data_IF_594632237711
#
_entry.id   IF_594632237711
#
_cell.length_a   1.000
_cell.length_b   1.000
_cell.length_c   1.000
_cell.angle_alpha   90.00
_cell.angle_beta   90.00
_cell.angle_gamma   90.00
#
_symmetry.space_group_name_H-M   'P 1'
#
loop_
_entity.id
_entity.type
_entity.pdbx_description
1 polymer ?
#
# COMPACT_ATOMS: atom_id res chain seq x y z
N UNK A 1 7.71 9.05 5.56
CA UNK A 1 9.34 9.45 5.27
C UNK A 1 9.82 10.89 6.04
N UNK A 2 8.75 11.47 6.55
CA UNK A 2 9.50 12.80 7.46
C UNK A 2 10.70 12.11 8.87
N UNK A 3 11.62 12.67 8.59
CA UNK A 3 12.55 13.01 9.81
C UNK A 3 13.48 11.26 8.72
N UNK A 4 13.52 10.62 7.93
CA UNK A 4 14.68 9.65 7.45
C UNK A 4 15.51 10.67 6.66
N UNK A 5 16.34 9.50 6.68
CA UNK A 5 17.92 9.70 6.11
C UNK A 5 17.43 9.03 4.84
N UNK A 6 17.18 9.52 3.33
CA UNK A 6 17.19 9.09 2.17
C UNK A 6 18.59 9.40 1.37
N UNK A 7 19.91 9.40 1.71
CA UNK A 7 20.89 9.97 1.24
C UNK A 7 21.83 8.92 0.89
N UNK A 8 21.18 7.35 1.27
CA UNK A 8 21.38 6.35 0.79
C UNK A 8 21.65 5.05 -0.32
N UNK A 9 21.39 4.49 -0.02
CA UNK A 9 20.16 3.50 -1.17
C UNK A 9 19.20 3.15 -1.29
N UNK A 10 18.58 3.67 -1.72
CA UNK A 10 16.68 2.99 -1.43
C UNK A 10 16.72 1.79 -2.73
N UNK A 11 16.04 1.19 -2.23
CA UNK A 11 15.79 0.04 -3.10
C UNK A 11 13.98 -0.64 -2.56
N UNK A 12 13.20 -0.97 -3.70
CA UNK A 12 11.70 -1.84 -2.99
C UNK A 12 11.61 -3.10 -3.89
N UNK A 13 10.25 -3.61 -3.39
CA UNK A 13 10.16 -4.68 -4.26
C UNK A 13 8.95 -5.15 -3.94
N UNK A 14 8.39 -6.02 -4.90
CA UNK A 14 7.14 -7.01 -4.77
C UNK A 14 6.86 -8.36 -4.82
N UNK A 15 6.64 -8.95 -2.93
CA UNK A 15 6.66 -10.04 -2.82
C UNK A 15 5.51 -10.64 -3.97
N UNK A 16 5.54 -11.98 -4.65
CA UNK A 16 5.27 -13.07 -5.42
C UNK A 16 4.24 -13.18 -4.68
N UNK A 17 2.54 -13.49 -4.84
CA UNK A 17 1.65 -14.21 -4.51
C UNK A 17 2.04 -14.20 -2.78
N UNK A 18 2.45 -12.77 -2.02
CA UNK A 18 2.66 -12.41 -0.68
C UNK A 18 1.76 -13.36 0.36
N UNK A 19 0.59 -13.21 0.14
CA UNK A 19 -0.59 -13.80 1.12
C UNK A 19 -0.40 -15.14 0.88
N UNK A 20 0.01 -16.41 0.16
CA UNK A 20 0.05 -17.67 -0.19
C UNK A 20 1.29 -17.87 0.21
N UNK A 21 2.35 -17.33 0.43
CA UNK A 21 3.82 -17.63 1.00
C UNK A 21 4.19 -17.79 2.12
N UNK A 22 3.66 -17.23 2.65
CA UNK A 22 3.51 -16.50 4.17
C UNK A 22 3.72 -17.95 5.10
N UNK A 23 4.75 -18.28 5.38
CA UNK A 23 4.73 -19.30 6.38
C UNK A 23 3.84 -19.28 7.53
N UNK A 24 3.24 -20.57 8.08
CA UNK A 24 2.14 -20.78 9.39
C UNK A 24 3.13 -20.28 10.83
N UNK A 25 4.36 -20.48 10.83
CA UNK A 25 4.85 -19.74 11.83
C UNK A 25 4.97 -18.42 12.17
N UNK A 26 5.57 -17.54 10.95
CA UNK A 26 5.05 -15.99 10.96
C UNK A 26 3.93 -15.54 11.25
N UNK A 27 2.52 -16.51 11.41
CA UNK A 27 1.78 -16.07 11.81
C UNK A 27 0.86 -15.86 13.21
N UNK A 28 1.77 -17.20 13.67
CA UNK A 28 1.76 -17.93 14.96
C UNK A 28 2.47 -16.36 16.22
N UNK A 29 3.77 -16.70 15.42
CA UNK A 29 4.34 -15.63 16.33
C UNK A 29 3.93 -13.86 16.29
N UNK A 30 3.42 -14.06 15.33
CA UNK A 30 2.23 -12.28 14.96
C UNK A 30 1.09 -12.59 16.45
N UNK A 31 0.21 -13.45 16.19
CA UNK A 31 -0.32 -13.44 17.31
C UNK A 31 0.12 -13.61 18.31
N UNK A 32 1.07 -14.35 18.38
CA UNK A 32 1.98 -13.98 19.96
C UNK A 32 2.42 -12.78 20.14
N UNK A 33 3.30 -11.89 19.71
CA UNK A 33 3.65 -10.84 19.92
C UNK A 33 2.51 -9.95 20.23
N UNK A 34 1.14 -9.85 19.74
CA UNK A 34 0.05 -8.93 20.25
C UNK A 34 -0.31 -9.76 21.86
N UNK A 35 -0.13 -10.43 21.62
CA UNK A 35 -0.54 -10.60 23.14
C UNK A 35 0.89 -10.19 24.60
N UNK A 36 1.72 -9.29 23.91
CA UNK A 36 2.76 -9.23 24.95
C UNK A 36 2.45 -7.75 24.85
N UNK A 37 1.30 -6.54 24.15
CA UNK A 37 1.15 -5.32 24.39
C UNK A 37 -0.49 -5.44 25.20
N UNK A 38 -0.64 -6.80 25.96
CA UNK A 38 -1.75 -6.77 26.66
C UNK A 38 -0.72 -7.11 28.23
N UNK A 39 -1.37 -5.74 29.14
CA UNK A 39 -1.47 -6.02 30.80
C UNK A 39 -1.53 -7.30 31.75
N UNK A 40 -1.34 -7.03 32.26
CA UNK A 40 -2.07 -8.52 33.00
C UNK A 40 -3.15 -8.27 33.58
N UNK A 41 -3.97 -7.63 32.65
CA UNK A 41 -5.28 -7.19 32.91
C UNK A 41 -6.51 -7.88 33.07
N UNK A 42 -7.51 -7.72 33.63
CA UNK A 42 -9.10 -8.44 33.94
C UNK A 42 -9.52 -9.83 32.47
N UNK A 43 -8.86 -9.19 31.12
CA UNK A 43 -9.17 -8.99 30.28
C UNK A 43 -8.00 -9.90 29.45
N UNK A 44 -6.87 -10.24 30.02
CA UNK A 44 -5.99 -10.73 29.00
C UNK A 44 -6.20 -12.51 28.79
N UNK A 45 -6.95 -13.51 29.71
CA UNK A 45 -7.27 -14.48 29.25
C UNK A 45 -8.51 -14.75 28.32
N UNK A 46 -9.76 -13.52 28.36
CA UNK A 46 -10.03 -13.70 26.90
C UNK A 46 -9.18 -13.18 25.26
N UNK A 47 -8.32 -12.10 25.65
CA UNK A 47 -7.42 -12.32 24.62
C UNK A 47 -6.53 -13.14 24.39
N UNK A 48 -5.64 -13.81 25.26
CA UNK A 48 -4.97 -14.92 25.12
C UNK A 48 -6.08 -16.46 24.07
N UNK A 49 -7.27 -16.28 24.54
CA UNK A 49 -8.11 -17.06 23.79
C UNK A 49 -8.12 -16.55 22.54
N UNK A 50 -9.35 -15.42 22.26
CA UNK A 50 -9.52 -14.86 21.06
C UNK A 50 -7.93 -14.49 19.98
N UNK A 51 -6.41 -14.49 20.28
CA UNK A 51 -5.61 -14.05 19.73
C UNK A 51 -5.04 -16.20 19.04
N UNK A 52 -5.49 -16.98 20.34
CA UNK A 52 -5.29 -18.56 19.87
C UNK A 52 -6.09 -18.82 18.79
N UNK A 53 -7.39 -18.56 19.11
CA UNK A 53 -8.53 -18.56 18.08
C UNK A 53 -8.43 -18.48 16.41
N UNK A 54 -8.08 -16.59 17.03
CA UNK A 54 -7.42 -15.85 15.60
C UNK A 54 -6.13 -16.82 14.78
N UNK A 55 -5.01 -17.34 15.60
CA UNK A 55 -4.55 -18.06 15.23
C UNK A 55 -4.40 -19.19 14.14
N UNK A 56 -5.20 -20.17 14.76
CA UNK A 56 -5.79 -21.49 14.36
C UNK A 56 -6.32 -21.15 12.73
N UNK A 57 -7.35 -20.45 12.90
CA UNK A 57 -8.18 -20.62 12.08
C UNK A 57 -7.07 -19.59 10.63
N UNK A 58 -5.90 -18.89 11.23
CA UNK A 58 -5.26 -18.26 9.99
C UNK A 58 -4.01 -19.10 9.95
N UNK A 59 -3.63 -20.33 10.32
CA UNK A 59 -3.20 -21.13 10.22
C UNK A 59 -2.90 -22.16 9.59
N UNK A 60 -4.20 -22.69 10.30
CA UNK A 60 -4.66 -24.13 9.73
C UNK A 60 -6.49 -24.01 9.21
N UNK A 61 -7.15 -23.94 8.16
CA UNK A 61 -8.17 -23.24 7.88
C UNK A 61 -8.90 -24.26 6.66
N UNK A 62 -10.33 -24.29 6.69
CA UNK A 62 -10.76 -25.21 5.44
C UNK A 62 -11.44 -24.04 4.97
N UNK A 63 -10.98 -23.87 3.31
CA UNK A 63 -11.31 -23.15 2.13
C UNK A 63 -12.24 -23.59 1.78
N UNK A 64 -13.23 -23.52 1.56
CA UNK A 64 -13.93 -23.74 0.50
C UNK A 64 -13.63 -23.11 -1.42
N UNK A 65 -13.27 -24.21 -2.13
CA UNK A 65 -12.74 -24.24 -3.63
C UNK A 65 -13.60 -23.49 -4.64
N UNK A 66 -13.61 -24.34 -5.58
CA UNK A 66 -14.81 -24.33 -6.36
C UNK A 66 -15.66 -25.58 -6.43
N UNK A 67 -16.89 -25.47 -7.24
CA UNK A 67 -17.65 -26.85 -7.31
C UNK A 67 -18.05 -28.01 -5.69
N UNK A 68 -17.84 -27.32 -4.48
CA UNK A 68 -18.53 -27.82 -3.52
C UNK A 68 -17.05 -28.12 -2.79
N UNK A 69 -16.01 -28.15 -3.77
CA UNK A 69 -14.68 -28.95 -2.69
C UNK A 69 -13.92 -27.85 -1.68
N UNK A 70 -13.69 -28.74 -0.84
CA UNK A 70 -13.27 -28.07 0.26
C UNK A 70 -11.53 -28.53 0.27
N UNK A 71 -10.65 -27.21 0.59
CA UNK A 71 -9.04 -28.19 0.99
C UNK A 71 -8.66 -27.61 2.35
N UNK A 72 -7.96 -27.92 2.91
CA UNK A 72 -7.15 -28.02 4.45
C UNK A 72 -5.85 -26.92 3.88
N UNK A 73 -6.03 -25.87 3.89
CA UNK A 73 -4.98 -25.10 4.00
C UNK A 73 -4.01 -24.65 5.09
N UNK A 74 -3.02 -25.00 5.07
CA UNK A 74 -2.06 -24.60 6.45
C UNK A 74 -1.06 -23.30 5.63
N UNK A 75 -0.73 -22.45 6.45
CA UNK A 75 -0.19 -21.01 6.30
C UNK A 75 -0.88 -20.29 5.04
N UNK A 76 -0.57 -19.57 4.93
CA UNK A 76 -0.56 -18.18 4.27
C UNK A 76 -1.64 -17.13 4.96
N UNK A 77 -1.73 -15.81 4.42
CA UNK A 77 -2.39 -14.75 5.59
C UNK A 77 -3.91 -14.95 4.70
N UNK A 78 -5.03 -14.40 4.69
CA UNK A 78 -6.54 -14.77 3.87
C UNK A 78 -6.57 -13.62 4.27
N UNK A 79 -6.89 -12.87 2.69
CA UNK A 79 -6.38 -11.80 1.96
C UNK A 79 -7.73 -10.52 2.63
N UNK A 80 -9.42 -11.48 3.00
CA UNK A 80 -10.08 -10.82 3.76
C UNK A 80 -9.89 -10.68 5.48
N UNK A 81 -8.70 -11.35 5.92
CA UNK A 81 -8.83 -11.47 7.57
C UNK A 81 -9.01 -9.65 7.81
N UNK A 82 -9.05 -9.72 9.17
CA UNK A 82 -9.15 -8.19 9.67
C UNK A 82 -8.33 -7.71 10.23
N UNK A 83 -7.00 -8.35 10.43
CA UNK A 83 -5.50 -7.67 10.41
C UNK A 83 -4.51 -7.81 9.86
N UNK A 84 -5.18 -8.46 7.86
CA UNK A 84 -4.10 -8.59 7.03
C UNK A 84 -3.50 -7.66 6.77
N UNK A 85 -3.26 -6.78 6.57
CA UNK A 85 -2.41 -5.26 6.61
C UNK A 85 -1.26 -5.80 7.58
N UNK A 86 -2.01 -5.85 8.57
CA UNK A 86 -1.08 -4.87 9.93
C UNK A 86 0.32 -6.27 10.10
N UNK A 87 -0.63 -8.21 9.92
CA UNK A 87 0.20 -8.81 9.92
C UNK A 87 1.21 -9.08 8.77
N UNK A 88 0.62 -8.29 7.70
CA UNK A 88 1.81 -8.54 6.35
C UNK A 88 2.76 -7.59 6.79
N UNK A 89 2.51 -6.58 7.07
CA UNK A 89 3.64 -4.92 7.40
C UNK A 89 4.25 -5.82 8.35
N UNK A 90 3.81 -6.11 10.00
CA UNK A 90 4.81 -6.80 10.97
C UNK A 90 5.57 -8.52 9.95
N UNK A 91 5.32 -8.83 9.44
CA UNK A 91 5.85 -10.12 9.13
C UNK A 91 6.98 -9.53 7.95
N UNK A 92 6.56 -8.87 7.10
CA UNK A 92 7.69 -7.74 6.36
C UNK A 92 9.20 -7.46 7.20
N UNK A 93 8.40 -6.57 8.49
CA UNK A 93 9.11 -6.06 9.31
C UNK A 93 10.51 -7.11 9.84
N UNK A 94 9.59 -7.79 10.59
CA UNK A 94 10.33 -9.04 11.24
C UNK A 94 11.31 -9.78 10.47
N UNK A 95 11.14 -10.12 9.18
CA UNK A 95 11.34 -10.83 8.58
C UNK A 95 13.01 -10.19 8.24
N UNK A 96 12.90 -8.81 7.68
CA UNK A 96 14.43 -7.87 7.55
C UNK A 96 15.02 -7.90 8.95
N UNK A 97 14.29 -7.29 9.53
CA UNK A 97 14.99 -7.53 11.16
C UNK A 97 15.80 -9.17 11.41
N UNK A 98 15.31 -9.72 11.12
CA UNK A 98 15.80 -11.83 11.83
C UNK A 98 17.05 -11.58 10.07
N UNK A 99 16.42 -11.08 8.89
CA UNK A 99 17.75 -11.01 8.15
C UNK A 99 18.97 -10.21 8.38
N UNK A 100 18.96 -8.95 8.97
CA UNK A 100 19.98 -8.10 9.73
C UNK A 100 20.68 -9.07 10.35
N UNK A 101 19.71 -9.57 11.56
CA UNK A 101 20.61 -10.28 12.51
C UNK A 101 21.26 -11.58 11.91
N UNK A 102 20.72 -12.34 10.86
CA UNK A 102 21.89 -13.47 10.36
C UNK A 102 22.97 -13.07 9.65
N UNK A 103 22.96 -11.40 9.32
CA UNK A 103 24.19 -10.80 8.27
C UNK A 103 24.59 -10.44 9.77
N UNK A 104 24.51 -10.18 10.09
CA UNK A 104 25.75 -9.24 11.69
C UNK A 104 26.01 -10.83 12.04
N UNK A 105 25.64 -11.98 12.52
CA UNK A 105 25.74 -12.87 13.16
C UNK A 105 26.58 -13.70 12.62
N UNK A 106 26.86 -13.75 11.05
CA UNK A 106 27.60 -14.46 10.25
C UNK A 106 28.98 -13.58 9.62
N UNK A 107 28.72 -12.29 9.47
CA UNK A 107 29.87 -11.49 9.95
C UNK A 107 30.96 -11.84 11.05
N UNK A 108 30.51 -11.37 12.44
CA UNK A 108 31.27 -12.04 14.11
C UNK A 108 32.04 -13.51 13.70
N UNK A 109 30.72 -14.28 13.05
CA UNK A 109 31.26 -15.98 13.16
C UNK A 109 32.69 -15.65 12.04
N UNK A 110 32.67 -14.84 11.09
CA UNK A 110 33.87 -14.80 9.92
C UNK A 110 35.36 -13.70 10.81
N UNK A 111 34.81 -13.22 11.74
CA UNK A 111 35.97 -12.26 12.22
C UNK A 111 35.82 -10.81 11.90
N UNK A 112 34.61 -10.54 11.16
CA UNK A 112 34.52 -9.11 10.64
C UNK A 112 33.76 -8.10 11.29
N UNK A 113 34.13 -8.12 12.60
CA UNK A 113 33.37 -7.71 13.56
C UNK A 113 33.40 -5.59 13.74
N UNK A 114 34.41 -5.39 13.22
CA UNK A 114 34.32 -3.94 11.84
C UNK A 114 32.98 -3.26 11.38
N UNK A 115 32.53 -4.39 10.47
CA UNK A 115 31.54 -4.43 9.57
C UNK A 115 30.23 -4.86 10.11
N UNK A 116 30.42 -5.97 11.34
CA UNK A 116 28.97 -5.96 12.15
C UNK A 116 28.73 -5.17 13.09
N UNK A 117 29.47 -4.17 13.12
CA UNK A 117 29.30 -2.65 14.05
C UNK A 117 28.48 -1.60 13.53
N UNK A 118 29.68 -1.93 12.38
CA UNK A 118 29.11 -1.02 10.80
C UNK A 118 27.19 -1.22 11.00
N UNK A 119 27.44 -2.11 10.71
CA UNK A 119 25.80 -2.33 10.32
C UNK A 119 24.67 -1.74 11.80
N UNK A 120 25.18 -2.20 12.77
CA UNK A 120 24.79 -2.15 14.06
C UNK A 120 24.18 -0.37 14.37
N UNK A 121 25.48 0.06 14.24
CA UNK A 121 25.32 1.36 14.54
C UNK A 121 24.25 2.15 13.53
N UNK A 122 24.82 1.73 12.32
CA UNK A 122 23.75 2.28 11.07
C UNK A 122 22.48 1.86 11.44
N UNK A 123 22.07 0.90 12.32
CA UNK A 123 20.28 0.84 12.84
C UNK A 123 20.51 1.71 13.72
N UNK A 124 21.20 2.05 14.75
CA UNK A 124 20.80 2.83 16.46
C UNK A 124 20.84 4.39 15.62
N UNK A 125 21.54 4.70 14.41
CA UNK A 125 21.64 6.15 14.02
C UNK A 125 20.44 6.75 12.58
N UNK A 126 19.81 5.64 12.81
CA UNK A 126 18.27 5.26 11.69
C UNK A 126 18.99 5.70 10.31
N UNK A 127 20.19 5.28 9.88
CA UNK A 127 21.21 5.38 8.46
C UNK A 127 20.14 3.96 7.94
N UNK A 128 20.30 3.26 8.74
CA UNK A 128 19.28 2.25 8.46
C UNK A 128 17.87 1.52 8.37
N UNK A 129 17.37 1.38 7.90
CA UNK A 129 15.51 1.29 7.63
C UNK A 129 14.47 0.62 6.57
N UNK A 130 13.52 -0.13 7.17
CA UNK A 130 12.53 -0.38 6.48
C UNK A 130 11.17 0.57 6.36
N UNK A 131 10.51 0.60 5.69
CA UNK A 131 8.97 1.06 5.44
C UNK A 131 8.15 0.16 5.20
N UNK A 132 7.11 -0.61 5.91
CA UNK A 132 6.40 -1.71 5.25
C UNK A 132 4.73 -1.13 5.00
N UNK A 133 3.92 -1.63 4.34
CA UNK A 133 2.50 -2.06 4.29
C UNK A 133 1.96 -2.83 4.17
N UNK A 134 1.81 -4.00 4.56
CA UNK A 134 0.97 -5.00 4.37
C UNK A 134 2.51 -5.72 3.53
N UNK A 135 2.46 -6.39 2.34
CA UNK A 135 3.66 -6.92 1.14
C UNK A 135 4.21 -5.46 0.54
N UNK A 136 4.20 -4.42 0.16
CA UNK A 136 4.62 -2.93 -0.04
C UNK A 136 5.96 -2.74 1.23
N UNK A 137 7.19 -2.92 0.60
CA UNK A 137 7.78 -2.03 1.41
C UNK A 137 9.32 -1.27 0.56
N UNK A 138 10.09 -0.27 1.69
CA UNK A 138 11.15 0.37 1.05
C UNK A 138 12.37 -0.10 2.00
N UNK A 139 13.16 -0.51 1.34
CA UNK A 139 14.31 -0.39 2.31
C UNK A 139 15.58 0.62 1.79
N UNK A 140 16.18 1.39 3.21
CA UNK A 140 17.43 2.07 3.10
C UNK A 140 18.13 1.61 3.73
N UNK A 141 19.54 1.92 3.29
CA UNK A 141 20.87 1.29 3.67
C UNK A 141 22.23 2.19 3.22
N UNK A 142 22.91 2.99 3.87
CA UNK A 142 23.87 3.34 3.58
C UNK A 142 24.96 2.75 2.45
N UNK A 143 25.45 3.37 1.41
CA UNK A 143 26.02 2.93 0.44
C UNK A 143 27.10 2.12 0.28
N UNK A 144 27.66 1.94 1.76
CA UNK A 144 28.33 1.38 1.92
C UNK A 144 28.48 -0.11 2.61
N UNK A 145 27.41 -0.22 2.97
CA UNK A 145 26.36 -1.39 3.20
C UNK A 145 25.12 -2.24 2.72
N UNK A 146 24.88 -1.46 1.19
CA UNK A 146 23.75 -1.91 0.18
C UNK A 146 23.95 -3.06 -0.23
N UNK A 147 25.01 -3.66 -0.61
CA UNK A 147 25.09 -4.91 -0.68
C UNK A 147 24.74 -5.72 0.29
N UNK A 148 25.35 -5.70 1.57
CA UNK A 148 24.94 -6.99 2.77
C UNK A 148 23.47 -6.78 3.02
N UNK A 149 23.30 -5.21 3.54
CA UNK A 149 21.65 -5.25 3.93
C UNK A 149 20.83 -4.34 3.08
N UNK A 150 21.11 -4.33 1.61
CA UNK A 150 19.92 -3.70 0.84
C UNK A 150 18.68 -4.42 0.05
N UNK A 151 17.93 -3.73 -0.61
CA UNK A 151 16.60 -4.84 -0.80
C UNK A 151 17.08 -6.12 -1.90
N UNK A 152 18.54 -5.59 -2.67
CA UNK A 152 18.88 -7.17 -3.05
C UNK A 152 19.17 -8.23 -2.49
N UNK A 153 19.91 -7.84 -0.96
CA UNK A 153 20.21 -8.51 -0.36
C UNK A 153 19.20 -9.43 0.20
N UNK A 154 18.21 -8.87 1.31
CA UNK A 154 17.23 -9.18 1.63
C UNK A 154 16.51 -9.78 0.82
N UNK A 155 15.86 -9.49 -0.68
CA UNK A 155 15.39 -10.24 -1.68
C UNK A 155 15.81 -11.78 -1.83
N UNK A 156 17.53 -11.41 -1.92
CA UNK A 156 17.59 -13.16 -2.13
C UNK A 156 17.29 -14.12 -0.65
N UNK A 157 17.73 -13.71 0.01
CA UNK A 157 17.62 -14.47 1.54
C UNK A 157 16.50 -14.40 1.80
N UNK A 158 15.53 -13.85 1.76
CA UNK A 158 14.25 -13.95 1.70
C UNK A 158 13.44 -15.19 0.52
N UNK A 159 14.53 -15.14 -0.81
CA UNK A 159 14.03 -16.21 -1.72
C UNK A 159 14.18 -17.82 -0.98
N UNK A 160 15.95 -17.88 -0.83
CA UNK A 160 16.71 -18.21 -0.41
C UNK A 160 16.02 -19.55 0.92
N UNK A 161 16.27 -18.78 2.00
CA UNK A 161 15.79 -18.97 3.59
C UNK A 161 14.26 -19.80 3.61
N UNK A 162 13.34 -18.34 2.71
CA UNK A 162 11.68 -19.09 3.03
C UNK A 162 11.00 -19.20 1.85
N UNK A 163 11.81 -19.36 0.99
CA UNK A 163 10.90 -19.40 -0.36
C UNK A 163 10.01 -18.40 -0.78
N UNK A 164 10.39 -17.48 0.11
CA UNK A 164 9.58 -16.12 -0.11
C UNK A 164 10.16 -14.93 -1.11
N UNK A 165 9.54 -15.20 -2.59
CA UNK A 165 10.09 -14.57 -3.71
C UNK A 165 9.86 -13.08 -3.81
N UNK A 166 10.39 -12.32 -3.60
CA UNK A 166 10.81 -10.76 -3.98
C UNK A 166 10.58 -10.56 -5.68
N UNK A 167 9.83 -10.37 -6.38
CA UNK A 167 9.90 -9.69 -7.83
C UNK A 167 9.84 -8.14 -8.16
N UNK A 168 10.40 -7.88 -9.04
CA UNK A 168 10.79 -6.22 -9.89
C UNK A 168 11.76 -5.74 -8.79
N UNK A 169 12.61 -6.46 -8.00
CA UNK A 169 13.85 -5.89 -7.03
C UNK A 169 14.66 -4.68 -7.81
N UNK A 170 14.14 -3.43 -6.95
CA UNK A 170 15.11 -2.50 -7.25
C UNK A 170 15.72 -1.61 -6.47
N UNK A 171 17.34 -1.41 -6.54
CA UNK A 171 18.23 -1.21 -5.52
C UNK A 171 19.14 0.05 -6.24
N UNK A 172 19.65 1.34 -5.55
CA UNK A 172 20.00 2.14 -5.78
C UNK A 172 18.72 2.97 -6.52
N UNK A 173 17.61 3.17 -6.07
CA UNK A 173 16.37 3.97 -6.84
C UNK A 173 16.29 5.59 -6.31
N UNK A 174 15.91 6.60 -6.85
CA UNK A 174 16.01 8.00 -6.45
C UNK A 174 15.02 7.72 -5.69
N UNK A 175 15.37 8.62 -4.50
CA UNK A 175 13.55 9.18 -3.67
C UNK A 175 12.24 9.55 -4.74
N UNK A 176 13.00 10.64 -5.25
CA UNK A 176 12.15 11.34 -5.69
C UNK A 176 12.15 10.79 -7.20
N UNK A 177 10.83 10.72 -7.93
CA UNK A 177 10.61 10.77 -9.70
C UNK A 177 10.96 12.30 -10.32
N UNK A 178 11.35 11.61 -11.52
CA UNK A 178 11.29 13.19 -12.49
C UNK A 178 9.91 12.26 -13.19
N UNK A 179 9.29 14.15 -13.76
CA UNK A 179 7.98 13.43 -14.78
C UNK A 179 8.05 14.66 -15.71
N UNK A 180 7.41 14.07 -16.69
CA UNK A 180 7.55 14.63 -17.74
C UNK A 180 5.88 14.52 -18.48
N UNK A 181 5.16 15.70 -19.09
CA UNK A 181 4.11 15.38 -19.92
C UNK A 181 2.68 14.15 -19.40
N UNK A 182 3.15 14.35 -18.04
CA UNK A 182 1.81 12.97 -17.18
C UNK A 182 2.71 11.80 -16.81
N UNK A 183 3.93 11.45 -16.99
CA UNK A 183 4.32 10.60 -17.90
C UNK A 183 5.43 10.55 -16.62
N UNK A 184 6.29 9.39 -15.81
CA UNK A 184 7.84 8.89 -15.50
C UNK A 184 8.80 9.17 -16.56
N UNK A 185 9.67 10.23 -16.40
CA UNK A 185 10.76 10.20 -17.01
C UNK A 185 12.22 9.39 -16.18
N UNK A 186 12.03 9.42 -15.01
CA UNK A 186 13.04 8.81 -13.83
C UNK A 186 12.07 8.22 -13.16
N UNK A 187 11.92 7.22 -12.59
CA UNK A 187 11.26 6.19 -11.92
C UNK A 187 12.01 6.37 -10.29
N UNK A 188 11.65 7.23 -9.62
CA UNK A 188 11.92 6.72 -8.22
C UNK A 188 11.18 5.81 -7.39
N UNK A 189 11.30 5.58 -6.10
CA UNK A 189 10.61 4.88 -5.28
C UNK A 189 9.09 4.63 -5.41
N UNK A 190 8.69 3.34 -5.30
CA UNK A 190 7.19 3.03 -5.24
C UNK A 190 7.19 2.18 -3.93
N UNK A 191 6.08 3.43 -3.25
CA UNK A 191 5.03 3.05 -1.75
C UNK A 191 3.93 2.85 -2.25
N UNK A 192 3.05 2.36 -1.96
CA UNK A 192 1.43 1.86 -2.19
C UNK A 192 1.15 2.44 -3.40
N UNK A 193 1.90 2.20 -4.33
CA UNK A 193 1.46 2.20 -5.79
C UNK A 193 1.48 3.43 -6.19
N UNK A 194 2.27 4.50 -5.86
CA UNK A 194 2.82 5.59 -5.73
C UNK A 194 4.06 5.90 -5.86
N UNK A 195 4.33 7.06 -6.42
CA UNK A 195 5.84 7.36 -6.94
C UNK A 195 5.67 8.81 -6.01
N UNK A 196 6.85 9.22 -5.67
CA UNK A 196 7.33 10.90 -5.41
C UNK A 196 7.16 11.14 -5.73
N UNK A 197 7.18 12.75 -6.29
CA UNK A 197 7.80 13.65 -6.93
C UNK A 197 7.72 14.93 -6.13
N UNK A 198 8.90 15.97 -6.24
CA UNK A 198 9.06 17.44 -5.71
C UNK A 198 7.32 18.07 -6.18
N UNK A 199 7.05 18.53 -5.15
CA UNK A 199 5.62 19.24 -5.48
C UNK A 199 5.54 20.76 -6.58
N UNK A 200 4.78 20.13 -7.67
CA UNK A 200 4.59 21.23 -8.29
C UNK A 200 3.68 22.31 -7.97
N UNK A 201 2.97 22.35 -6.91
CA UNK A 201 2.28 23.74 -6.70
C UNK A 201 3.10 24.40 -5.75
N UNK A 202 3.24 25.75 -6.15
CA UNK A 202 4.21 26.45 -5.03
C UNK A 202 2.72 27.47 -4.44
N UNK A 203 1.97 27.34 -5.04
CA UNK A 203 0.45 28.74 -4.73
C UNK A 203 -0.54 28.55 -3.55
N UNK A 204 -0.13 27.00 -3.02
CA UNK A 204 -1.06 26.53 -1.82
C UNK A 204 -0.41 27.24 -0.43
N UNK A 205 -0.79 27.30 0.56
CA UNK A 205 -0.76 28.24 1.55
C UNK A 205 0.25 27.46 2.36
N UNK A 206 0.09 26.03 2.29
CA UNK A 206 1.55 25.61 3.17
C UNK A 206 1.75 23.96 2.38
N UNK A 207 2.46 24.09 1.15
CA UNK A 207 2.23 22.99 0.35
C UNK A 207 3.49 22.36 1.39
N UNK A 208 3.02 20.42 1.14
CA UNK A 208 4.14 19.72 1.37
C UNK A 208 5.56 19.70 0.33
N UNK A 209 6.68 19.52 0.58
CA UNK A 209 8.00 19.65 -0.41
C UNK A 209 7.46 18.47 -1.24
N UNK A 210 6.84 17.39 -0.66
CA UNK A 210 7.17 16.18 -1.89
C UNK A 210 5.82 15.23 -1.98
N UNK A 211 5.02 15.04 -2.59
CA UNK A 211 4.18 14.65 -3.24
C UNK A 211 3.63 13.22 -3.72
N UNK A 212 2.98 12.66 -3.43
CA UNK A 212 2.47 11.52 -4.46
C UNK A 212 2.18 11.89 -5.93
N UNK A 213 2.11 10.60 -6.34
CA UNK A 213 2.33 10.87 -8.26
C UNK A 213 1.73 9.20 -9.27
N UNK A 214 1.10 9.48 -10.13
CA UNK A 214 0.50 8.10 -10.19
C UNK A 214 0.45 8.63 -11.99
N UNK A 215 1.49 8.32 -12.87
CA UNK A 215 1.11 8.13 -14.13
C UNK A 215 0.16 7.73 -14.90
N UNK A 216 0.22 9.05 -15.78
CA UNK A 216 -1.31 8.64 -17.15
C UNK A 216 -1.23 7.31 -17.60
N UNK A 217 -0.74 6.51 -17.98
CA UNK A 217 -0.85 5.34 -18.86
C UNK A 217 -1.35 4.54 -17.61
N UNK A 218 -0.90 4.56 -16.96
CA UNK A 218 -1.38 3.38 -15.87
C UNK A 218 -2.64 4.06 -15.15
N UNK A 219 -2.72 4.86 -14.91
CA UNK A 219 -4.54 5.02 -14.44
C UNK A 219 -5.12 5.57 -15.98
N UNK A 220 -4.73 5.69 -16.85
CA UNK A 220 -5.63 5.10 -17.64
C UNK A 220 -6.47 4.10 -17.91
N UNK A 221 -4.99 3.12 -18.15
CA UNK A 221 -5.50 1.69 -17.83
C UNK A 221 -6.29 1.05 -16.91
N UNK A 222 -5.97 1.11 -15.76
CA UNK A 222 -6.91 0.97 -14.57
C UNK A 222 -7.87 0.99 -14.67
N UNK A 223 -8.68 2.48 -15.09
CA UNK A 223 -9.65 3.29 -14.86
C UNK A 223 -10.81 2.05 -16.09
N UNK A 224 -10.03 2.11 -17.29
CA UNK A 224 -10.86 1.61 -19.09
C UNK A 224 -11.15 0.23 -18.33
N UNK A 225 -10.13 -0.74 -17.86
CA UNK A 225 -9.70 -2.09 -17.96
C UNK A 225 -9.88 -2.49 -16.32
N UNK A 226 -10.84 -3.36 -16.38
CA UNK A 226 -11.45 -4.10 -15.10
C UNK A 226 -10.43 -4.93 -14.54
N UNK A 227 -10.23 -5.27 -13.00
CA UNK A 227 -9.72 -6.43 -12.64
C UNK A 227 -9.43 -8.05 -12.96
N UNK A 228 -10.21 -8.45 -14.36
CA UNK A 228 -10.37 -9.33 -15.17
C UNK A 228 -9.98 -9.45 -16.37
N UNK A 229 -9.24 -8.03 -16.56
CA UNK A 229 -8.86 -7.85 -18.12
C UNK A 229 -9.51 -7.63 -18.97
N UNK A 230 -11.11 -7.49 -18.57
CA UNK A 230 -11.83 -6.49 -19.44
C UNK A 230 -12.21 -5.37 -19.66
N UNK A 231 -12.65 -5.11 -20.49
CA UNK A 231 -13.67 -3.59 -20.79
C UNK A 231 -14.37 -3.17 -19.64
N UNK A 232 -14.28 -2.16 -18.57
CA UNK A 232 -15.50 -2.25 -17.74
C UNK A 232 -16.56 -1.45 -18.72
N UNK A 233 -17.73 -1.99 -17.91
CA UNK A 233 -19.26 -1.23 -18.59
C UNK A 233 -19.38 -0.10 -18.23
N UNK A 234 -20.09 1.07 -18.89
CA UNK A 234 -20.03 2.23 -18.52
C UNK A 234 -19.75 3.01 -17.17
N UNK A 235 -21.20 2.16 -16.26
CA UNK A 235 -21.19 2.70 -14.87
C UNK A 235 -20.06 2.32 -14.14
N UNK A 236 -19.72 1.15 -14.47
CA UNK A 236 -18.05 0.69 -13.44
C UNK A 236 -16.95 1.64 -13.98
N UNK A 237 -16.80 1.93 -15.22
CA UNK A 237 -15.91 3.06 -15.70
C UNK A 237 -16.63 4.40 -15.05
N UNK A 238 -17.03 4.99 -15.18
CA UNK A 238 -17.90 6.07 -14.57
C UNK A 238 -17.71 6.39 -13.23
N UNK A 239 -17.43 5.08 -12.03
CA UNK A 239 -17.34 5.20 -11.04
C UNK A 239 -16.10 4.61 -10.71
N UNK A 240 -14.90 3.72 -11.37
CA UNK A 240 -13.34 4.29 -11.64
C UNK A 240 -12.63 5.69 -12.00
N UNK A 241 -13.45 6.45 -12.72
CA UNK A 241 -13.11 7.58 -13.23
C UNK A 241 -13.27 8.49 -11.62
N UNK A 242 -14.18 8.29 -11.09
CA UNK A 242 -14.62 9.00 -10.34
C UNK A 242 -13.73 9.09 -8.69
N UNK A 243 -13.07 7.95 -8.44
CA UNK A 243 -12.21 7.39 -7.84
C UNK A 243 -10.95 7.52 -8.10
N UNK A 244 -10.76 7.46 -8.98
CA UNK A 244 -9.45 7.93 -9.72
C UNK A 244 -9.08 9.47 -9.74
N UNK A 245 -9.72 10.06 -9.70
CA UNK A 245 -9.84 11.33 -9.87
C UNK A 245 -9.42 12.34 -7.85
N UNK A 246 -10.33 11.48 -7.27
CA UNK A 246 -10.57 11.85 -5.66
C UNK A 246 -8.93 11.42 -5.37
N UNK A 247 -8.52 9.98 -5.88
CA UNK A 247 -6.98 9.42 -5.23
C UNK A 247 -6.22 9.64 -6.22
N UNK A 248 -6.07 10.36 -7.13
CA UNK A 248 -4.82 10.23 -8.09
C UNK A 248 -4.42 11.86 -8.52
N UNK A 249 -5.52 12.80 -8.21
CA UNK A 249 -5.29 13.69 -9.81
C UNK A 249 -4.85 14.98 -8.88
N UNK A 250 -4.66 15.23 -8.03
CA UNK A 250 -4.14 16.46 -7.04
C UNK A 250 -2.52 16.95 -8.17
N UNK A 251 -2.12 15.73 -8.42
CA UNK A 251 -0.41 16.38 -8.94
C UNK A 251 -0.10 16.11 -10.34
N UNK A 252 -1.64 15.84 -11.41
CA UNK A 252 -1.11 14.79 -12.23
C UNK A 252 -2.22 15.74 -13.57
N UNK A 253 -2.09 16.72 -14.11
CA UNK A 253 -2.61 17.91 -14.93
C UNK A 253 -3.26 16.78 -15.90
N UNK A 254 -2.16 16.58 -16.81
CA UNK A 254 -2.53 15.10 -17.94
C UNK A 254 -3.54 14.24 -17.55
N UNK A 255 -3.48 13.77 -16.60
CA UNK A 255 -4.18 12.87 -16.58
C UNK A 255 -5.83 13.33 -15.77
N UNK A 256 -6.19 14.32 -15.33
CA UNK A 256 -7.13 14.65 -15.08
C UNK A 256 -7.60 15.75 -16.17
N UNK A 257 -6.69 16.09 -16.85
CA UNK A 257 -7.87 16.35 -18.54
C UNK A 257 -7.77 15.54 -18.66
N UNK A 258 -7.36 13.98 -19.16
CA UNK A 258 -8.06 12.50 -19.85
C UNK A 258 -9.14 12.59 -18.77
N UNK A 259 -8.89 12.33 -17.85
CA UNK A 259 -10.45 11.48 -17.26
C UNK A 259 -11.54 12.48 -17.04
N UNK A 260 -11.36 13.67 -17.12
CA UNK A 260 -12.62 14.89 -17.30
C UNK A 260 -13.65 14.49 -18.49
N UNK A 261 -12.54 14.51 -19.81
CA UNK A 261 -12.98 14.02 -21.29
C UNK A 261 -13.69 12.75 -20.92
N UNK A 262 -13.16 11.85 -20.17
CA UNK A 262 -13.37 10.74 -20.50
C UNK A 262 -14.71 10.82 -19.59
N UNK A 263 -15.04 11.04 -18.49
CA UNK A 263 -16.11 11.09 -17.69
C UNK A 263 -17.57 11.88 -18.53
N UNK A 264 -17.00 13.30 -19.17
CA UNK A 264 -17.65 13.63 -19.83
C UNK A 264 -18.70 12.79 -21.50
N UNK A 265 -17.74 12.29 -21.81
CA UNK A 265 -18.25 11.34 -22.89
C UNK A 265 -19.02 10.16 -22.60
N UNK A 266 -18.59 9.44 -21.21
CA UNK A 266 -19.70 8.48 -20.85
C UNK A 266 -20.85 8.59 -20.24
N UNK A 267 -20.71 9.93 -19.34
CA UNK A 267 -22.19 10.29 -19.28
C UNK A 267 -22.46 10.80 -19.78
N UNK A 268 -22.40 11.55 -20.64
CA UNK A 268 -23.25 11.97 -22.26
C UNK A 268 -23.58 10.84 -22.91
N UNK A 269 -23.11 9.30 -23.03
CA UNK A 269 -23.00 7.99 -23.44
C UNK A 269 -24.24 7.56 -22.73
N UNK A 270 -24.61 7.81 -21.12
CA UNK A 270 -25.41 7.14 -20.03
C UNK A 270 -26.78 8.42 -20.28
N UNK A 271 -26.56 9.51 -20.37
CA UNK A 271 -27.74 10.22 -20.79
C UNK A 271 -28.55 9.90 -22.06
N UNK A 272 -27.89 9.53 -23.30
CA UNK A 272 -27.98 9.15 -24.34
C UNK A 272 -28.87 7.67 -24.40
N UNK A 273 -28.31 6.72 -23.71
CA UNK A 273 -28.88 5.48 -23.22
C UNK A 273 -29.89 5.31 -22.39
N UNK A 274 -29.95 6.50 -21.26
CA UNK A 274 -31.57 6.53 -20.71
C UNK A 274 -32.78 6.23 -21.40
N UNK A 275 -32.43 6.74 -22.81
CA UNK A 275 -33.69 7.03 -23.77
C UNK A 275 -33.78 5.81 -24.59
N UNK A 276 -32.89 4.94 -24.52
CA UNK A 276 -32.97 3.40 -25.18
C UNK A 276 -33.49 2.39 -24.04
N UNK A 277 -34.24 1.53 -24.01
CA UNK A 277 -34.66 0.65 -23.63
C UNK A 277 -33.53 -0.68 -23.31
N UNK A 278 -32.91 -1.10 -24.11
CA UNK A 278 -31.57 -1.81 -23.56
C UNK A 278 -30.91 -1.55 -22.89
N UNK A 279 -30.52 0.26 -22.78
CA UNK A 279 -29.93 0.33 -21.93
C UNK A 279 -30.12 0.32 -20.63
N UNK A 280 -31.42 0.92 -20.23
CA UNK A 280 -32.31 0.93 -18.75
C UNK A 280 -32.04 -0.86 -18.27
N UNK A 281 -32.49 -1.57 -19.42
CA UNK A 281 -32.33 -3.05 -19.00
C UNK A 281 -30.88 -3.51 -18.30
N UNK A 282 -29.59 -3.09 -19.22
CA UNK A 282 -28.38 -2.97 -18.00
C UNK A 282 -28.22 -2.37 -17.53
N UNK A 283 -29.05 -1.40 -17.26
CA UNK A 283 -28.58 -0.55 -15.84
C UNK A 283 -29.17 -1.16 -14.82
N UNK A 284 -30.50 -1.90 -15.17
CA UNK A 284 -31.31 -2.27 -13.88
C UNK A 284 -30.70 -3.16 -12.87
N UNK A 285 -29.95 -4.16 -14.35
CA UNK A 285 -29.49 -5.24 -13.35
C UNK A 285 -27.88 -5.01 -12.72
N UNK A 286 -27.60 -3.90 -12.68
CA UNK A 286 -26.15 -3.51 -11.80
C UNK A 286 -26.99 -3.23 -10.17
N UNK A 287 -26.26 -3.82 -9.73
CA UNK A 287 -26.48 -3.94 -8.12
C UNK A 287 -25.94 -2.50 -7.80
N UNK A 288 -27.20 -1.94 -7.64
CA UNK A 288 -26.88 -0.40 -7.06
C UNK A 288 -26.83 -0.60 -5.58
N UNK A 289 -26.82 -1.41 -5.12
CA UNK A 289 -26.19 -1.98 -3.37
C UNK A 289 -24.62 -1.52 -3.21
N UNK A 290 -24.35 -2.34 -4.20
CA UNK A 290 -22.47 -2.04 -4.05
C UNK A 290 -22.11 -0.46 -4.05
N UNK A 291 -22.70 0.08 -5.47
CA UNK A 291 -22.35 1.91 -5.18
C UNK A 291 -22.70 2.40 -4.00
N UNK A 292 -23.75 2.20 -3.43
CA UNK A 292 -24.44 2.76 -2.11
C UNK A 292 -23.63 2.73 -0.55
N UNK A 293 -23.17 1.30 -1.12
CA UNK A 293 -21.65 1.02 -0.14
C UNK A 293 -20.49 2.22 0.14
N UNK A 294 -20.57 2.59 -0.96
CA UNK A 294 -19.29 3.37 -1.35
C UNK A 294 -20.01 5.09 -1.18
N UNK A 295 -21.20 5.21 -1.02
CA UNK A 295 -21.95 6.95 -1.11
C UNK A 295 -22.27 7.17 -2.22
N UNK A 296 -21.97 6.06 -2.63
CA UNK A 296 -22.19 6.68 -4.13
C UNK A 296 -23.38 6.43 -5.12
N UNK A 297 -23.89 7.85 -4.90
CA UNK A 297 -25.37 7.80 -6.04
C UNK A 297 -25.28 8.05 -6.85
N UNK A 298 -26.30 7.74 -8.27
CA UNK A 298 -26.78 7.61 -9.32
C UNK A 298 -26.33 9.32 -9.71
N UNK A 299 -26.91 9.68 -8.84
CA UNK A 299 -27.03 11.28 -9.05
C UNK A 299 -25.56 11.51 -9.08
N UNK A 300 -24.81 11.47 -7.90
CA UNK A 300 -23.50 11.90 -7.56
C UNK A 300 -22.75 11.35 -9.15
N UNK A 301 -23.40 10.37 -9.66
CA UNK A 301 -22.41 9.99 -11.08
C UNK A 301 -22.45 10.63 -12.51
N UNK A 302 -23.70 11.45 -11.89
CA UNK A 302 -23.90 12.58 -13.20
C UNK A 302 -23.43 14.17 -12.86
N UNK A 303 -23.12 14.09 -11.75
CA UNK A 303 -22.11 15.52 -11.13
C UNK A 303 -20.65 15.90 -12.11
N UNK A 304 -20.89 16.85 -11.78
CA UNK A 304 -19.62 17.36 -12.68
C UNK A 304 -18.17 17.30 -12.09
N UNK A 305 -17.03 16.53 -12.33
CA UNK A 305 -15.99 16.34 -11.42
C UNK A 305 -15.32 17.53 -11.04
N UNK A 306 -15.29 17.58 -9.46
CA UNK A 306 -14.34 18.89 -8.85
C UNK A 306 -13.18 19.47 -10.05
N UNK A 307 -13.10 20.82 -10.00
CA UNK A 307 -11.87 21.37 -10.85
C UNK A 307 -10.52 20.69 -10.30
N UNK A 308 -9.73 21.38 -11.31
CA UNK A 308 -8.10 21.04 -10.53
C UNK A 308 -8.05 21.37 -9.65
N UNK A 309 -7.91 22.93 -9.28
CA UNK A 309 -7.73 23.51 -8.26
C UNK A 309 -8.15 22.95 -6.82
N UNK A 310 -9.23 22.06 -6.59
CA UNK A 310 -9.90 21.56 -6.03
C UNK A 310 -9.03 20.65 -5.48
N UNK A 311 -9.29 19.65 -6.54
CA UNK A 311 -8.61 18.44 -6.07
C UNK A 311 -7.11 19.01 -5.36
N UNK A 312 -6.07 19.50 -6.07
CA UNK A 312 -5.13 20.04 -5.88
C UNK A 312 -5.05 20.31 -4.22
N UNK A 313 -6.03 21.57 -3.69
CA UNK A 313 -6.24 21.70 -2.71
C UNK A 313 -6.36 20.52 -1.76
N UNK A 314 -7.45 19.71 -1.98
CA UNK A 314 -7.61 18.46 -0.94
C UNK A 314 -6.18 17.30 -0.88
N UNK A 315 -5.84 17.11 -1.88
CA UNK A 315 -4.76 16.13 -2.32
C UNK A 315 -2.84 16.91 -1.49
N UNK A 316 -3.04 18.30 -1.75
CA UNK A 316 -1.10 18.79 -0.47
C UNK A 316 -2.05 19.18 0.09
N UNK A 317 -2.73 18.56 1.39
CA UNK A 317 -2.87 18.95 2.58
C UNK A 317 -1.97 18.43 3.71
N UNK A 318 -0.74 19.01 4.18
CA UNK A 318 0.31 18.84 4.90
C UNK A 318 -0.24 18.01 6.38
N UNK A 319 -0.30 16.53 6.04
CA UNK A 319 -1.06 15.51 6.89
C UNK A 319 -0.49 15.82 8.53
N UNK A 320 0.99 16.51 8.52
CA UNK A 320 1.49 16.70 9.67
C UNK A 320 1.10 18.10 10.40
N UNK A 321 -0.05 18.59 9.91
CA UNK A 321 -0.83 20.26 10.63
C UNK A 321 -2.17 19.59 11.13
N UNK A 322 -2.73 18.63 10.37
CA UNK A 322 -3.79 18.36 11.41
C UNK A 322 -4.12 17.04 12.40
N UNK A 323 -3.41 16.29 12.33
CA UNK A 323 -3.11 14.91 12.78
C UNK A 323 -2.66 14.36 14.09
N UNK A 324 -1.51 15.39 14.18
CA UNK A 324 -0.44 15.06 15.44
C UNK A 324 -0.20 16.59 16.32
N UNK A 325 -1.00 17.72 15.65
CA UNK A 325 -0.71 18.51 17.11
C UNK A 325 -1.40 18.00 18.49
N UNK A 326 -0.48 18.06 19.31
CA UNK A 326 -0.48 17.73 20.86
C UNK A 326 -2.20 18.45 21.43
N UNK A 327 -2.30 19.16 20.47
CA UNK A 327 -3.78 20.84 21.33
C UNK A 327 -4.78 19.82 20.86
N UNK A 328 -4.86 19.04 19.68
CA UNK A 328 -6.20 18.28 19.06
C UNK A 328 -6.30 16.87 20.03
N UNK A 329 -5.14 16.03 20.65
CA UNK A 329 -5.15 14.98 21.55
C UNK A 329 -6.03 15.56 22.79
N UNK A 330 -5.07 16.98 23.40
CA UNK A 330 -5.83 17.45 24.39
C UNK A 330 -7.49 17.68 24.99
N UNK A 331 -7.83 17.70 23.70
CA UNK A 331 -9.36 17.98 23.69
C UNK A 331 -9.83 16.50 23.37
N UNK A 332 -9.48 15.53 23.05
CA UNK A 332 -10.37 13.98 23.08
C UNK A 332 -9.91 13.37 24.61
N UNK A 333 -10.38 14.21 25.38
CA UNK A 333 -10.57 13.30 26.68
C UNK A 333 -11.86 12.34 26.61
N UNK A 334 -11.82 10.83 26.17
CA UNK A 334 -12.44 10.38 26.52
C UNK A 334 -12.57 10.23 28.29
N UNK A 335 -14.03 10.38 28.27
CA UNK A 335 -14.94 10.29 29.86
C UNK A 335 -14.85 8.58 30.14
N UNK A 336 -13.95 8.24 30.63
CA UNK A 336 -13.81 7.58 31.86
C UNK A 336 -15.32 6.38 32.09
#
# INVERSE_FOLDING_TARGET
FKGLNVSGSLGDGDFNKYDQSIHAIFMNLFYSSLLQYYSDGPDREAMEWLCRQLATHCVARLTHLTRGMWAHVVGGLPSGAYCTSHAGSWIVLFLYSLFISCVIFDLYNQGEEGIASDIERSIADAESWIITYGDDHVVHSPKRLENLIGEKAFARWSGDVWNMQIRDVRQNVPFLSEVRGGELSVPGIVFLKNYFIKNPHKNLARPPKIVNFRPKSEMVIKTVIGRNGTFRTVPDAIMSTVGTVYTSMGNNWHLYVWLRNYHSVLTLFMAGGLKNKIFRDLTAKYDIRKYRQFGLTPELLQQELPSYDVLVQMNNVDPGYHTWNRDVHEDLQFDD
#
